data_IF_815247221959
#
_entry.id   IF_815247221959
#
_cell.length_a   1.000
_cell.length_b   1.000
_cell.length_c   1.000
_cell.angle_alpha   90.00
_cell.angle_beta   90.00
_cell.angle_gamma   90.00
#
_symmetry.space_group_name_H-M   'P 1'
#
loop_
_entity.id
_entity.type
_entity.pdbx_description
1 polymer ?
#
# COMPACT_ATOMS: atom_id res chain seq x y z
N UNK A 1 39.65 26.03 19.14
CA UNK A 1 38.34 26.49 19.48
C UNK A 1 36.75 25.53 18.33
N UNK A 2 36.58 24.42 19.13
CA UNK A 2 35.75 23.70 17.86
C UNK A 2 34.06 24.44 18.20
N UNK A 3 34.01 24.19 16.81
CA UNK A 3 32.61 25.14 16.47
C UNK A 3 31.62 24.16 16.84
N UNK A 4 30.29 24.84 17.70
CA UNK A 4 29.30 24.31 18.33
C UNK A 4 28.30 24.47 17.31
N UNK A 5 27.61 22.80 16.75
CA UNK A 5 26.46 22.64 16.23
C UNK A 5 25.21 22.60 17.06
N UNK A 6 24.73 23.54 16.89
CA UNK A 6 23.08 23.22 17.66
C UNK A 6 21.90 22.46 16.16
N UNK A 7 21.62 21.42 16.68
CA UNK A 7 20.28 20.26 16.14
C UNK A 7 19.53 19.67 17.17
N UNK A 8 18.25 20.38 16.49
CA UNK A 8 17.22 19.83 16.52
C UNK A 8 16.28 18.60 16.01
N UNK A 9 15.90 17.09 16.61
CA UNK A 9 15.57 16.28 16.13
C UNK A 9 13.60 16.92 16.36
N UNK A 10 13.18 16.58 14.82
CA UNK A 10 11.86 16.58 14.76
C UNK A 10 10.73 15.76 14.27
N UNK A 11 10.13 14.97 15.38
CA UNK A 11 9.37 13.77 14.45
C UNK A 11 7.98 14.81 13.35
N UNK A 12 8.13 14.85 12.23
CA UNK A 12 7.06 14.83 11.05
C UNK A 12 6.12 13.69 11.34
N UNK A 13 4.59 14.16 11.94
CA UNK A 13 3.71 13.68 11.84
C UNK A 13 2.74 13.90 10.66
N UNK A 14 2.00 13.27 9.70
CA UNK A 14 1.09 13.45 8.95
C UNK A 14 -0.28 14.39 9.17
N UNK A 15 -0.37 14.90 8.65
CA UNK A 15 -1.70 15.66 8.70
C UNK A 15 -2.84 14.85 9.02
N UNK A 16 -3.68 15.79 9.06
CA UNK A 16 -5.26 14.80 9.49
C UNK A 16 -5.72 14.50 7.67
N UNK A 17 -5.27 14.99 6.56
CA UNK A 17 -5.94 15.13 5.22
C UNK A 17 -5.20 13.65 4.95
N UNK A 18 -3.35 13.50 5.18
CA UNK A 18 -2.63 13.13 4.82
C UNK A 18 -2.58 11.50 5.97
N UNK A 19 -3.45 11.68 6.89
CA UNK A 19 -3.87 10.11 7.55
C UNK A 19 -4.87 9.37 6.99
N UNK A 20 -6.02 10.56 6.79
CA UNK A 20 -7.16 9.99 6.04
C UNK A 20 -6.92 9.41 4.55
N UNK A 21 -5.96 10.21 3.88
CA UNK A 21 -5.37 9.69 2.35
C UNK A 21 -4.97 8.34 2.48
N UNK A 22 -3.77 8.24 3.11
CA UNK A 22 -2.80 6.95 3.70
C UNK A 22 -4.20 6.00 3.90
N UNK A 23 -4.76 5.98 5.15
CA UNK A 23 -5.75 4.84 5.45
C UNK A 23 -6.58 4.72 4.68
N UNK A 24 -7.22 5.63 3.54
CA UNK A 24 -7.96 5.06 2.49
C UNK A 24 -7.13 4.30 1.25
N UNK A 25 -6.04 4.55 1.36
CA UNK A 25 -5.00 3.68 0.21
C UNK A 25 -4.83 2.73 0.82
N UNK A 26 -4.82 2.30 2.15
CA UNK A 26 -4.15 0.57 2.96
C UNK A 26 -5.39 -0.04 2.64
N UNK A 27 -6.61 0.58 2.64
CA UNK A 27 -7.87 -0.14 2.84
C UNK A 27 -7.99 -0.82 1.12
N UNK A 28 -7.68 0.07 0.22
CA UNK A 28 -7.88 0.26 -1.09
C UNK A 28 -6.66 -1.27 -1.76
N UNK A 29 -5.89 -0.72 -1.30
CA UNK A 29 -4.89 -2.08 -1.17
C UNK A 29 -4.89 -3.56 -0.51
N UNK A 30 -5.93 -3.32 0.44
CA UNK A 30 -6.17 -4.45 1.26
C UNK A 30 -7.14 -5.36 0.36
N UNK A 31 -8.73 -4.54 -0.06
CA UNK A 31 -9.88 -5.16 -1.03
C UNK A 31 -8.85 -5.33 -2.28
N UNK A 32 -8.23 -5.58 -2.52
CA UNK A 32 -6.99 -5.69 -3.95
C UNK A 32 -6.73 -6.66 -3.67
N UNK A 33 -5.42 -6.75 -2.57
CA UNK A 33 -4.92 -8.47 -1.76
C UNK A 33 -6.14 -9.45 -1.58
N UNK A 34 -7.17 -8.94 -1.35
CA UNK A 34 -8.59 -9.83 -0.43
C UNK A 34 -8.60 -10.55 -1.84
N UNK A 35 -9.32 -9.90 -3.29
CA UNK A 35 -9.54 -10.36 -4.19
C UNK A 35 -8.33 -11.49 -4.77
N UNK A 36 -7.67 -10.57 -5.01
CA UNK A 36 -6.27 -11.36 -5.76
C UNK A 36 -6.19 -12.93 -4.70
N UNK A 37 -6.44 -13.07 -3.59
CA UNK A 37 -5.91 -14.16 -2.46
C UNK A 37 -7.12 -14.90 -3.09
N UNK A 38 -8.58 -14.84 -2.90
CA UNK A 38 -9.53 -15.08 -3.31
C UNK A 38 -9.40 -16.32 -4.61
N UNK A 39 -9.08 -15.32 -5.94
CA UNK A 39 -8.76 -16.06 -6.84
C UNK A 39 -7.44 -16.86 -7.25
N UNK A 40 -6.79 -16.69 -6.54
CA UNK A 40 -5.80 -17.39 -6.71
C UNK A 40 -6.40 -18.63 -5.85
N UNK A 41 -6.75 -18.90 -4.71
CA UNK A 41 -7.02 -20.57 -3.83
C UNK A 41 -8.51 -21.04 -4.72
N UNK A 42 -9.35 -20.25 -5.59
CA UNK A 42 -10.12 -20.63 -6.18
C UNK A 42 -9.65 -21.79 -7.53
N UNK A 43 -8.69 -20.91 -8.20
CA UNK A 43 -8.37 -21.39 -9.53
C UNK A 43 -6.81 -22.04 -9.22
N UNK A 44 -6.23 -22.33 -7.76
CA UNK A 44 -5.12 -23.20 -7.31
C UNK A 44 -3.67 -22.19 -8.48
N UNK A 45 -3.88 -21.33 -8.27
CA UNK A 45 -2.95 -20.49 -9.69
C UNK A 45 -2.11 -19.47 -8.74
N UNK A 46 -0.80 -20.09 -8.01
CA UNK A 46 -0.56 -18.86 -7.02
C UNK A 46 1.08 -18.12 -8.40
N UNK A 47 0.98 -18.20 -9.36
CA UNK A 47 2.13 -17.69 -9.69
C UNK A 47 1.79 -16.00 -9.96
N UNK A 48 2.43 -15.21 -9.58
CA UNK A 48 1.95 -13.72 -9.86
C UNK A 48 2.01 -13.40 -11.02
N UNK A 49 2.46 -13.88 -11.82
CA UNK A 49 2.53 -13.26 -13.35
C UNK A 49 1.31 -13.72 -14.47
N UNK A 50 0.91 -15.21 -13.40
CA UNK A 50 -0.68 -15.63 -14.15
C UNK A 50 -1.45 -14.75 -13.21
N UNK A 51 -1.19 -14.57 -11.86
CA UNK A 51 -2.70 -14.08 -11.23
C UNK A 51 -2.75 -12.89 -11.60
N UNK A 52 -1.88 -12.04 -12.14
CA UNK A 52 -2.05 -10.71 -12.76
C UNK A 52 -3.26 -10.55 -13.93
N UNK A 53 -2.72 -11.50 -14.60
CA UNK A 53 -3.91 -11.88 -15.93
C UNK A 53 -5.69 -11.73 -16.11
N UNK A 54 -5.32 -12.50 -14.19
CA UNK A 54 -7.00 -12.51 -13.70
C UNK A 54 -7.63 -11.11 -12.97
N UNK A 55 -6.37 -10.58 -12.40
CA UNK A 55 -6.94 -9.51 -11.59
C UNK A 55 -6.30 -7.84 -11.76
N UNK A 56 -5.55 -7.87 -12.64
CA UNK A 56 -4.60 -6.13 -13.00
C UNK A 56 -6.17 -5.49 -13.69
N UNK A 57 -7.12 -5.77 -14.64
CA UNK A 57 -7.81 -5.04 -15.06
C UNK A 57 -8.74 -4.77 -14.24
N UNK A 58 -8.87 -5.39 -13.23
CA UNK A 58 -10.25 -5.44 -12.16
C UNK A 58 -9.83 -4.43 -11.12
N UNK A 59 -8.28 -4.61 -10.84
CA UNK A 59 -8.33 -3.83 -9.72
C UNK A 59 -8.05 -2.53 -9.83
N UNK A 60 -7.40 -2.10 -11.41
CA UNK A 60 -7.20 -0.69 -12.23
C UNK A 60 -8.06 -0.30 -12.06
N UNK A 61 -9.47 -0.45 -12.42
CA UNK A 61 -10.89 -0.04 -12.89
C UNK A 61 -11.79 0.15 -11.46
N UNK A 62 -11.22 -0.18 -10.21
CA UNK A 62 -11.10 0.64 -8.88
C UNK A 62 -10.50 1.84 -8.66
#
# INVERSE_FOLDING_TARGET
MFDVRLVVQVKLLPTPEQAAALEATLHAANRAADLVSRIAFTQRCFRNYDLRKHTYDRIKAE
#
